data_IF_938300771351
#
_entry.id   IF_938300771351
#
_cell.length_a   1.000
_cell.length_b   1.000
_cell.length_c   1.000
_cell.angle_alpha   90.00
_cell.angle_beta   90.00
_cell.angle_gamma   90.00
#
_symmetry.space_group_name_H-M   'P 1'
#
loop_
_entity.id
_entity.type
_entity.pdbx_description
1 polymer ?
#
# COMPACT_ATOMS: atom_id res chain seq x y z
N UNK A 1 16.71 13.53 -9.66
CA UNK A 1 15.95 12.86 -10.75
C UNK A 1 14.45 12.83 -10.42
N UNK A 2 13.69 13.50 -10.73
CA UNK A 2 12.61 13.55 -10.72
C UNK A 2 11.61 12.88 -11.58
N UNK A 3 10.76 11.69 -10.80
CA UNK A 3 10.20 10.78 -11.76
C UNK A 3 8.82 10.84 -11.28
N UNK A 4 8.40 12.08 -12.26
CA UNK A 4 7.12 12.89 -12.34
C UNK A 4 5.85 11.57 -12.66
N UNK A 5 5.33 11.40 -11.51
CA UNK A 5 4.17 10.58 -11.76
C UNK A 5 4.35 9.32 -11.64
N UNK A 6 5.64 9.13 -11.44
CA UNK A 6 6.01 7.12 -11.17
C UNK A 6 5.98 6.63 -10.12
N UNK A 7 6.80 7.41 -9.12
CA UNK A 7 7.06 7.68 -7.54
C UNK A 7 5.31 7.56 -7.12
N UNK A 8 5.19 6.64 -6.20
CA UNK A 8 3.70 6.88 -4.92
C UNK A 8 4.18 6.69 -3.82
N UNK A 9 3.72 7.13 -2.78
CA UNK A 9 3.66 6.78 -1.27
C UNK A 9 2.11 6.36 -0.97
N UNK A 10 1.90 5.30 -0.98
CA UNK A 10 0.44 4.52 -0.58
C UNK A 10 0.43 4.06 0.69
N UNK A 11 -1.04 4.39 1.06
CA UNK A 11 -0.78 4.00 2.55
C UNK A 11 -2.02 2.72 2.24
N UNK A 12 -2.17 1.57 3.38
CA UNK A 12 -3.16 0.86 3.49
C UNK A 12 -3.29 0.13 5.02
N UNK A 13 -4.72 0.51 5.43
CA UNK A 13 -4.81 0.35 6.45
C UNK A 13 -5.27 -1.36 6.63
N UNK A 14 -5.05 -2.21 7.51
CA UNK A 14 -4.84 -3.76 7.39
C UNK A 14 -4.99 -4.06 8.61
N UNK A 15 -5.51 -5.09 8.79
CA UNK A 15 -5.72 -5.93 10.32
C UNK A 15 -4.04 -6.49 10.47
N UNK A 16 -4.37 -6.28 11.74
CA UNK A 16 -2.31 -6.77 12.12
C UNK A 16 -2.77 -8.37 12.28
N UNK A 17 -2.57 -9.00 11.32
CA UNK A 17 -2.45 -10.81 11.62
C UNK A 17 -1.11 -10.90 10.64
N UNK A 18 -0.66 -11.83 10.74
CA UNK A 18 -0.06 -12.70 10.07
C UNK A 18 0.04 -12.69 9.08
N UNK A 19 1.31 -12.68 7.99
CA UNK A 19 1.08 -12.64 6.82
C UNK A 19 0.28 -11.45 5.94
N UNK A 20 -0.38 -10.45 6.56
CA UNK A 20 -1.13 -8.93 5.85
C UNK A 20 -0.27 -8.44 5.16
N UNK A 21 1.46 -7.89 5.57
CA UNK A 21 2.44 -7.31 4.98
C UNK A 21 2.70 -8.28 3.51
N UNK A 22 2.63 -9.45 4.02
CA UNK A 22 3.13 -10.29 2.18
C UNK A 22 1.91 -10.27 1.75
N UNK A 23 0.90 -9.81 2.09
CA UNK A 23 -0.18 -10.46 1.18
C UNK A 23 -0.20 -8.95 0.00
N UNK A 24 -0.12 -7.75 0.77
CA UNK A 24 -0.29 -5.92 0.50
C UNK A 24 0.75 -6.80 -0.50
N UNK A 25 1.98 -7.04 -0.33
CA UNK A 25 3.59 -6.84 -1.02
C UNK A 25 3.57 -7.71 -2.38
N UNK A 26 2.34 -8.83 -2.11
CA UNK A 26 2.19 -10.11 -3.52
C UNK A 26 1.30 -9.46 -4.16
N UNK A 27 0.25 -8.54 -3.69
CA UNK A 27 -0.69 -7.87 -4.83
C UNK A 27 -0.10 -7.12 -5.60
N UNK A 28 0.71 -6.18 -4.89
CA UNK A 28 1.26 -4.87 -5.59
C UNK A 28 2.50 -5.05 -6.86
N UNK A 29 3.06 -6.66 -6.64
CA UNK A 29 3.69 -6.97 -7.23
C UNK A 29 3.06 -7.87 -8.78
N UNK A 30 2.09 -8.14 -8.02
CA UNK A 30 1.07 -8.40 -8.99
C UNK A 30 0.44 -7.41 -10.36
N UNK A 31 0.55 -6.62 -9.52
CA UNK A 31 0.11 -5.66 -10.07
C UNK A 31 1.16 -4.36 -10.95
N UNK A 32 2.29 -4.93 -10.77
CA UNK A 32 3.21 -4.55 -11.74
C UNK A 32 4.29 -3.43 -11.04
N UNK A 33 3.91 -2.60 -9.87
CA UNK A 33 4.32 -1.83 -8.96
C UNK A 33 5.94 -2.44 -8.02
N UNK A 34 6.95 -1.53 -8.39
CA UNK A 34 7.90 -2.01 -7.68
C UNK A 34 7.93 -1.31 -6.29
N UNK A 35 8.26 -1.78 -5.47
CA UNK A 35 8.38 -1.63 -4.13
C UNK A 35 9.76 -1.13 -3.75
N UNK A 36 10.14 0.21 -3.00
CA UNK A 36 11.00 1.05 -3.02
C UNK A 36 11.69 0.63 -1.70
N UNK A 37 10.08 1.17 -1.14
CA UNK A 37 10.26 1.18 0.50
C UNK A 37 9.30 1.00 1.13
N UNK A 38 9.30 0.06 2.44
CA UNK A 38 8.06 -0.55 3.21
C UNK A 38 7.93 0.33 4.64
N UNK A 39 7.39 0.79 5.13
CA UNK A 39 7.05 1.25 6.83
C UNK A 39 5.47 0.45 7.04
N UNK A 40 5.76 -0.50 8.20
CA UNK A 40 4.85 -0.75 9.09
C UNK A 40 4.79 -0.31 10.18
N UNK A 41 3.46 0.23 10.55
CA UNK A 41 3.03 0.68 11.64
C UNK A 41 1.93 0.10 12.46
N UNK A 42 2.00 -0.06 13.67
CA UNK A 42 1.27 -0.58 14.75
C UNK A 42 0.37 0.37 15.21
N UNK A 43 -1.15 0.51 14.88
CA UNK A 43 -1.73 1.51 15.56
C UNK A 43 -2.33 1.39 16.89
N UNK A 44 -1.86 1.69 17.80
CA UNK A 44 -1.79 1.36 19.38
C UNK A 44 -2.92 2.08 19.76
N UNK A 45 -4.23 1.70 19.97
CA UNK A 45 -5.75 2.45 19.82
C UNK A 45 -6.21 1.71 21.33
N UNK A 46 -6.84 2.45 22.69
CA UNK A 46 -7.32 1.65 23.77
C UNK A 46 -8.35 0.45 23.26
N UNK A 47 -9.09 0.68 22.05
CA UNK A 47 -9.56 0.06 21.73
C UNK A 47 -9.07 -1.72 21.33
N UNK A 48 -9.71 -2.77 21.49
CA UNK A 48 -9.25 -4.24 21.22
C UNK A 48 -8.80 -4.53 19.81
N UNK A 49 -9.21 -3.41 18.81
CA UNK A 49 -9.10 -4.35 17.87
C UNK A 49 -7.89 -3.56 16.94
N UNK A 50 -6.86 -4.84 16.21
CA UNK A 50 -5.58 -4.75 16.06
C UNK A 50 -5.50 -4.58 14.55
N UNK A 51 -4.83 -2.80 14.46
CA UNK A 51 -4.54 -2.65 12.81
C UNK A 51 -3.65 -2.16 12.68
N UNK A 52 -3.01 -2.15 11.97
CA UNK A 52 -1.66 -1.86 11.24
C UNK A 52 -1.95 -1.22 9.90
N UNK A 53 -1.12 -0.10 10.02
CA UNK A 53 -0.88 0.94 8.42
C UNK A 53 0.62 0.62 8.39
N UNK A 54 0.41 0.24 7.02
CA UNK A 54 1.49 0.11 5.80
C UNK A 54 1.56 0.72 4.93
N UNK A 55 3.34 1.48 4.93
CA UNK A 55 3.05 2.66 3.78
C UNK A 55 4.28 1.82 2.75
N UNK A 56 4.15 2.28 1.94
CA UNK A 56 5.04 2.00 0.90
C UNK A 56 5.16 3.20 -0.41
N UNK A 57 6.53 3.16 -0.83
CA UNK A 57 7.15 3.82 -1.93
C UNK A 57 7.24 2.90 -2.98
N UNK A 58 6.22 3.03 -4.09
CA UNK A 58 6.32 2.52 -4.97
C UNK A 58 6.64 2.92 -6.75
N UNK A 59 7.21 2.46 -7.47
CA UNK A 59 7.61 2.99 -8.74
C UNK A 59 6.86 2.21 -9.38
N UNK A 60 6.03 2.91 -10.30
CA UNK A 60 5.15 2.44 -11.18
C UNK A 60 5.55 3.11 -12.70
N UNK A 61 4.43 2.91 -14.05
CA UNK A 61 4.62 3.45 -14.97
C UNK A 61 3.88 4.79 -15.20
N UNK A 62 3.13 5.54 -14.16
CA UNK A 62 2.80 6.37 -14.50
C UNK A 62 1.39 6.55 -13.59
N UNK A 63 0.84 8.12 -13.41
CA UNK A 63 -0.20 8.10 -12.99
C UNK A 63 -1.67 7.10 -13.30
N UNK A 64 -1.99 6.81 -14.48
CA UNK A 64 -3.01 5.88 -14.70
C UNK A 64 -2.61 4.73 -13.43
N UNK A 65 -1.15 4.04 -14.00
CA UNK A 65 -0.88 3.00 -13.08
C UNK A 65 -1.40 2.92 -12.04
N UNK A 66 -1.03 3.99 -10.78
CA UNK A 66 -1.61 4.34 -9.33
C UNK A 66 -2.59 3.74 -9.08
N UNK A 67 -3.79 4.74 -10.45
CA UNK A 67 -5.00 4.66 -9.93
C UNK A 67 -5.47 3.47 -10.34
N UNK A 68 -5.33 2.54 -11.48
CA UNK A 68 -5.36 0.85 -11.34
C UNK A 68 -5.15 0.67 -10.06
N UNK A 69 -3.64 0.50 -9.47
CA UNK A 69 -3.38 -0.23 -7.90
C UNK A 69 -4.36 -0.18 -7.09
N UNK A 70 -5.02 1.57 -6.81
CA UNK A 70 -5.47 1.91 -5.52
C UNK A 70 -6.74 1.34 -5.98
N UNK A 71 -7.65 0.83 -7.12
CA UNK A 71 -8.71 0.75 -7.36
C UNK A 71 -8.92 -1.04 -7.08
N UNK A 72 -8.00 -1.97 -7.89
CA UNK A 72 -7.27 -3.07 -7.27
C UNK A 72 -7.04 -3.78 -5.85
N UNK A 73 -6.06 -2.73 -5.05
CA UNK A 73 -6.22 -3.06 -3.82
C UNK A 73 -7.45 -2.77 -2.77
N UNK A 74 -8.48 -1.78 -3.47
CA UNK A 74 -10.14 -2.04 -2.96
C UNK A 74 -10.71 -2.81 -3.29
N UNK A 75 -10.87 -3.23 -4.36
CA UNK A 75 -11.48 -4.22 -4.49
C UNK A 75 -10.92 -5.53 -3.82
N UNK A 76 -10.02 -5.50 -3.62
CA UNK A 76 -9.53 -6.60 -3.00
C UNK A 76 -9.95 -6.06 -1.32
N UNK A 77 -10.92 -5.65 -1.00
CA UNK A 77 -10.82 -5.09 0.64
C UNK A 77 -9.88 -4.13 1.83
N UNK A 78 -8.63 -3.81 0.97
CA UNK A 78 -7.89 -3.21 1.94
C UNK A 78 -8.31 -1.46 1.61
N UNK A 79 -8.16 -0.82 2.65
CA UNK A 79 -8.23 0.64 2.60
C UNK A 79 -6.68 1.17 2.34
N UNK A 80 -7.01 1.65 0.90
CA UNK A 80 -5.79 2.20 0.52
C UNK A 80 -6.16 3.54 -0.43
N UNK A 81 -5.37 4.21 0.03
CA UNK A 81 -4.59 5.82 -0.17
C UNK A 81 -3.51 6.29 -0.80
N UNK A 82 -3.32 6.85 -1.48
CA UNK A 82 -2.37 7.79 -1.98
C UNK A 82 -1.63 9.04 -1.16
N UNK A 83 -0.88 9.28 -0.57
CA UNK A 83 -0.62 10.03 0.60
C UNK A 83 0.80 11.11 -0.09
N UNK A 84 1.74 10.99 -1.36
CA UNK A 84 2.45 11.45 -1.40
C UNK A 84 2.97 10.99 -3.28
#
# INVERSE_FOLDING_TARGET
MVKSGRLARLRFDVRDVPGALADVATLLGKLGANIDEVQHQRAFTSLSVERAQIEVVVQTRGVAHIEQILVAMRAQGYHAERIG
#
